data_IF_043895356313
#
_entry.id   IF_043895356313
#
_cell.length_a   1.000
_cell.length_b   1.000
_cell.length_c   1.000
_cell.angle_alpha   90.00
_cell.angle_beta   90.00
_cell.angle_gamma   90.00
#
_symmetry.space_group_name_H-M   'P 1'
#
loop_
_entity.id
_entity.type
_entity.pdbx_description
1 polymer ?
#
# COMPACT_ATOMS: atom_id res chain seq x y z
N UNK A 1 -6.59 -0.37 8.65
CA UNK A 1 -6.24 -1.03 7.60
C UNK A 1 -5.26 -0.79 6.70
N UNK A 2 -5.37 0.47 5.90
CA UNK A 2 -4.09 1.31 5.03
C UNK A 2 -3.09 1.15 5.70
N UNK A 3 -2.47 1.31 6.93
CA UNK A 3 -1.24 0.35 7.52
C UNK A 3 -0.86 -0.51 7.56
N UNK A 4 -1.86 -1.04 7.59
CA UNK A 4 -1.59 -2.65 7.16
C UNK A 4 -1.36 -2.97 6.02
N UNK A 5 -1.70 -2.47 4.91
CA UNK A 5 -1.68 -2.44 3.63
C UNK A 5 -0.15 -2.34 2.66
N UNK A 6 0.30 -0.71 3.47
CA UNK A 6 1.32 -0.46 3.76
C UNK A 6 2.57 -0.99 4.18
N UNK A 7 2.39 -1.99 5.46
CA UNK A 7 3.63 -2.71 6.07
C UNK A 7 4.02 -3.65 5.33
N UNK A 8 3.91 -3.94 4.22
CA UNK A 8 5.06 -5.01 3.03
C UNK A 8 4.53 -4.30 1.89
N UNK A 9 5.63 -4.22 1.09
CA UNK A 9 5.68 -3.72 -0.37
C UNK A 9 4.87 -4.17 -1.33
N UNK A 10 4.98 -5.28 -0.99
CA UNK A 10 4.51 -6.46 -2.07
C UNK A 10 2.88 -7.04 -1.54
N UNK A 11 2.35 -6.45 -0.60
CA UNK A 11 1.03 -6.91 -0.03
C UNK A 11 -0.24 -6.00 -0.92
N UNK A 12 0.02 -5.12 -1.27
CA UNK A 12 -1.18 -4.29 -2.04
C UNK A 12 -1.07 -5.36 -3.11
N UNK A 13 -0.55 -5.35 -4.13
CA UNK A 13 -0.41 -6.28 -5.55
C UNK A 13 -0.44 -7.87 -5.47
N UNK A 14 -0.35 -8.25 -4.26
CA UNK A 14 -0.42 -9.90 -3.81
C UNK A 14 -1.99 -9.87 -3.96
N UNK A 15 -2.63 -9.17 -2.84
CA UNK A 15 -3.98 -9.31 -2.77
C UNK A 15 -4.99 -8.98 -3.85
N UNK A 16 -4.54 -7.95 -4.75
CA UNK A 16 -5.02 -7.94 -5.87
C UNK A 16 -5.34 -8.57 -6.88
N UNK A 17 -3.98 -9.27 -6.87
CA UNK A 17 -3.90 -10.14 -7.81
C UNK A 17 -4.46 -11.77 -7.41
N UNK A 18 -4.45 -11.92 -6.16
CA UNK A 18 -5.50 -12.99 -5.53
C UNK A 18 -7.02 -12.62 -5.78
N UNK A 19 -7.64 -11.47 -5.62
CA UNK A 19 -8.63 -10.86 -5.61
C UNK A 19 -9.63 -11.17 -7.51
N UNK A 20 -8.73 -11.16 -8.23
CA UNK A 20 -8.69 -11.16 -9.78
C UNK A 20 -9.09 -12.21 -10.12
N UNK A 21 -8.17 -13.16 -9.27
CA UNK A 21 -7.93 -14.84 -10.03
C UNK A 21 -8.91 -15.60 -8.97
N UNK A 22 -9.36 -14.74 -8.29
CA UNK A 22 -9.88 -15.64 -6.81
C UNK A 22 -9.31 -16.73 -6.44
N UNK A 23 -7.98 -16.44 -6.16
CA UNK A 23 -6.47 -17.46 -5.77
C UNK A 23 -5.56 -17.84 -6.43
N UNK A 24 -4.23 -18.08 -6.43
CA UNK A 24 -3.37 -18.59 -7.37
C UNK A 24 -2.48 -19.19 -6.64
N UNK A 25 -2.01 -20.09 -7.19
CA UNK A 25 -0.58 -20.92 -7.05
C UNK A 25 0.79 -20.02 -6.73
N UNK A 26 1.43 -20.59 -5.94
CA UNK A 26 2.88 -19.73 -5.81
C UNK A 26 3.88 -19.38 -7.02
N UNK A 27 3.71 -20.36 -8.16
CA UNK A 27 4.71 -20.20 -9.25
C UNK A 27 3.87 -19.21 -9.86
N UNK A 28 2.65 -18.93 -10.45
CA UNK A 28 1.65 -18.05 -11.07
C UNK A 28 2.13 -16.82 -10.32
N UNK A 29 1.38 -16.25 -9.06
CA UNK A 29 1.94 -15.48 -8.29
C UNK A 29 3.54 -14.87 -8.60
N UNK A 30 4.51 -15.22 -8.48
CA UNK A 30 6.22 -15.25 -8.96
C UNK A 30 6.08 -14.99 -10.08
N UNK A 31 5.36 -15.23 -11.60
CA UNK A 31 4.93 -14.41 -12.96
C UNK A 31 4.54 -13.36 -12.77
N UNK A 32 3.38 -13.68 -12.44
CA UNK A 32 2.33 -12.44 -12.64
C UNK A 32 2.63 -10.92 -11.91
N UNK A 33 3.30 -11.10 -10.48
CA UNK A 33 4.02 -10.24 -9.73
C UNK A 33 5.33 -9.56 -9.93
N UNK A 34 6.07 -10.25 -10.74
CA UNK A 34 7.65 -10.01 -11.01
C UNK A 34 8.52 -10.30 -9.99
N UNK A 35 7.97 -11.34 -9.02
CA UNK A 35 8.49 -10.95 -7.39
C UNK A 35 9.69 -12.40 -7.07
N UNK A 36 10.75 -11.85 -6.35
CA UNK A 36 11.67 -13.20 -6.05
C UNK A 36 10.61 -13.94 -5.35
N UNK A 37 11.15 -15.43 -5.10
CA UNK A 37 10.55 -16.35 -4.22
C UNK A 37 10.42 -16.41 -2.54
N UNK A 38 11.40 -15.42 -2.55
CA UNK A 38 11.79 -15.27 -0.63
C UNK A 38 10.76 -13.71 -0.69
N UNK A 39 10.26 -12.56 -1.93
CA UNK A 39 9.58 -11.62 -1.86
C UNK A 39 8.14 -12.17 -1.36
N UNK A 40 7.73 -13.16 -2.25
CA UNK A 40 6.44 -13.90 -1.98
C UNK A 40 6.21 -14.09 -0.78
N UNK A 41 7.39 -15.56 -0.50
CA UNK A 41 7.12 -16.00 0.89
C UNK A 41 6.90 -15.44 2.04
N UNK A 42 7.50 -14.43 2.30
CA UNK A 42 7.42 -12.90 3.26
C UNK A 42 5.89 -11.79 3.28
N UNK A 43 5.64 -12.22 1.84
CA UNK A 43 4.64 -11.06 1.74
C UNK A 43 3.17 -12.24 2.10
N UNK A 44 3.20 -13.14 1.42
CA UNK A 44 1.91 -14.75 1.85
C UNK A 44 2.04 -14.98 3.49
N UNK A 45 3.33 -14.56 4.26
CA UNK A 45 3.56 -14.73 5.25
C UNK A 45 2.46 -14.06 6.12
N UNK A 46 3.36 -12.48 5.91
CA UNK A 46 2.41 -11.46 6.38
C UNK A 46 1.29 -11.03 6.48
N UNK A 47 0.67 -11.74 5.07
CA UNK A 47 -1.11 -11.87 4.93
C UNK A 47 -1.44 -12.57 5.25
N UNK A 48 -0.95 -13.61 5.77
CA UNK A 48 -1.47 -15.06 6.88
C UNK A 48 -1.94 -14.72 8.16
N UNK A 49 -0.59 -14.11 8.74
CA UNK A 49 -0.42 -13.76 9.85
C UNK A 49 -0.97 -12.39 10.74
N UNK A 50 -1.68 -11.58 9.42
CA UNK A 50 -2.97 -10.54 9.47
C UNK A 50 -4.12 -11.81 9.48
N UNK A 51 -4.40 -12.83 8.93
CA UNK A 51 -5.21 -13.47 8.82
C UNK A 51 -6.24 -13.06 7.41
N UNK A 52 -5.51 -12.37 6.40
CA UNK A 52 -6.34 -12.33 4.73
C UNK A 52 -5.95 -12.93 3.48
N UNK A 53 -4.97 -14.51 3.99
CA UNK A 53 -4.28 -14.76 3.25
C UNK A 53 -4.56 -16.49 3.90
N UNK A 54 -4.59 -17.61 3.20
CA UNK A 54 -5.09 -18.20 3.56
C UNK A 54 -4.65 -19.60 2.29
N UNK A 55 -4.01 -20.71 3.01
CA UNK A 55 -3.65 -22.14 2.56
C UNK A 55 -5.20 -22.61 2.01
N UNK A 56 -5.20 -23.05 0.45
CA UNK A 56 -6.50 -23.47 0.60
C UNK A 56 -6.74 -24.85 0.76
N UNK A 57 -7.25 -25.49 1.70
CA UNK A 57 -7.28 -26.38 2.81
C UNK A 57 -8.17 -27.74 2.17
N UNK A 58 -8.95 -27.39 0.83
CA UNK A 58 -9.27 -28.37 0.06
C UNK A 58 -8.33 -29.60 -0.65
N UNK A 59 -8.92 -30.52 -0.50
CA UNK A 59 -8.33 -32.15 -1.13
C UNK A 59 -9.06 -31.85 -2.96
N UNK A 60 -7.79 -32.34 -4.06
CA UNK A 60 -8.58 -32.64 -5.04
C UNK A 60 -8.15 -31.92 -6.26
N UNK A 61 -8.04 -32.28 -7.58
CA UNK A 61 -7.42 -31.78 -9.30
C UNK A 61 -5.74 -30.44 -9.24
N UNK A 62 -5.08 -30.83 -9.94
CA UNK A 62 -3.92 -30.07 -10.28
C UNK A 62 -4.24 -28.65 -10.92
N UNK A 63 -5.01 -28.29 -10.80
CA UNK A 63 -5.30 -26.56 -11.23
C UNK A 63 -5.76 -25.78 -10.03
N UNK A 64 -6.24 -26.47 -8.83
CA UNK A 64 -6.41 -25.35 -8.10
C UNK A 64 -5.88 -24.30 -6.97
N UNK A 65 -5.73 -23.39 -6.91
CA UNK A 65 -5.20 -22.40 -6.42
C UNK A 65 -4.56 -22.93 -5.05
N UNK A 66 -3.54 -21.91 -4.46
CA UNK A 66 -3.04 -23.00 -3.34
C UNK A 66 -3.18 -21.90 -2.12
N UNK A 67 -3.40 -20.38 -2.53
CA UNK A 67 -3.57 -19.29 -1.78
C UNK A 67 -4.60 -18.56 -2.38
N UNK A 68 -5.90 -18.53 -1.07
CA UNK A 68 -7.08 -18.22 -1.23
C UNK A 68 -7.20 -16.58 -0.28
N UNK A 69 -7.73 -15.72 -0.53
CA UNK A 69 -8.83 -14.62 0.60
C UNK A 69 -9.42 -15.44 1.46
N UNK A 70 -9.24 -14.90 2.86
CA UNK A 70 -10.06 -15.63 3.48
C UNK A 70 -11.07 -14.42 4.05
N UNK A 71 -12.23 -15.30 4.60
CA UNK A 71 -13.45 -13.67 4.66
C UNK A 71 -12.82 -12.52 5.16
N UNK A 72 -12.11 -12.89 5.92
CA UNK A 72 -11.83 -11.57 6.27
C UNK A 72 -10.36 -10.43 5.50
N UNK A 73 -10.14 -11.01 4.97
CA UNK A 73 -9.48 -10.67 3.73
C UNK A 73 -9.86 -10.01 2.24
N UNK A 74 -11.05 -10.21 2.01
CA UNK A 74 -11.87 -10.02 1.16
C UNK A 74 -12.07 -8.36 1.24
N UNK A 75 -12.28 -7.49 2.89
CA UNK A 75 -12.34 -6.01 2.31
C UNK A 75 -10.98 -5.77 2.07
N UNK A 76 -10.08 -6.30 2.69
CA UNK A 76 -8.37 -5.63 2.40
C UNK A 76 -8.04 -5.90 1.20
N UNK A 77 -8.87 -6.94 0.08
CA UNK A 77 -8.32 -7.15 -0.87
C UNK A 77 -8.90 -6.06 -2.23
N UNK A 78 -10.13 -5.94 -1.81
CA UNK A 78 -10.88 -5.17 -2.62
C UNK A 78 -10.58 -3.25 -2.51
N UNK A 79 -10.24 -3.27 -1.42
CA UNK A 79 -9.14 -1.64 -1.17
C UNK A 79 -8.14 -2.17 -2.01
N UNK A 80 -6.98 -3.09 -1.49
CA UNK A 80 -5.71 -3.33 -2.57
C UNK A 80 -5.98 -3.40 -3.71
N UNK A 81 -7.23 -4.02 -4.27
CA UNK A 81 -7.53 -3.92 -5.66
C UNK A 81 -7.44 -2.28 -6.42
N UNK A 82 -8.28 -1.37 -5.75
CA UNK A 82 -8.53 -0.19 -6.17
C UNK A 82 -7.51 1.12 -6.01
N UNK A 83 -6.29 0.19 -4.95
CA UNK A 83 -4.95 1.13 -4.78
C UNK A 83 -4.64 0.49 -5.64
N UNK A 84 -4.08 -0.97 -6.22
CA UNK A 84 -3.15 -1.19 -7.07
C UNK A 84 -3.58 -0.55 -8.69
N UNK A 85 -5.01 -0.56 -9.24
CA UNK A 85 -5.25 0.07 -10.29
C UNK A 85 -5.15 1.71 -10.52
N UNK A 86 -4.83 2.06 -8.77
CA UNK A 86 -4.57 3.38 -9.08
C UNK A 86 -2.71 3.92 -9.42
N UNK A 87 -2.23 2.65 -8.56
CA UNK A 87 -0.85 2.77 -8.73
C UNK A 87 -0.17 2.38 -10.36
N UNK A 88 -1.71 2.17 -10.97
CA UNK A 88 -1.07 1.33 -12.42
C UNK A 88 -0.97 2.28 -13.08
N UNK A 89 -2.34 3.49 -12.69
CA UNK A 89 -3.20 4.83 -13.58
C UNK A 89 -1.61 5.71 -13.42
N UNK A 90 -0.73 5.56 -12.73
CA UNK A 90 0.55 6.66 -12.58
C UNK A 90 1.43 5.96 -12.74
N UNK A 91 1.78 4.99 -13.20
CA UNK A 91 3.41 4.15 -13.29
C UNK A 91 3.99 4.20 -11.64
N UNK A 92 3.33 3.69 -11.07
CA UNK A 92 3.79 4.36 -9.37
C UNK A 92 4.19 2.42 -9.07
N UNK A 93 5.38 2.03 -9.01
CA UNK A 93 5.61 0.65 -8.61
C UNK A 93 5.54 0.41 -7.62
N UNK A 94 5.25 -0.99 -7.43
CA UNK A 94 5.02 -1.66 -5.64
C UNK A 94 6.75 -1.07 -5.00
N UNK A 95 6.03 -0.56 -3.84
CA UNK A 95 7.20 -0.47 -3.00
C UNK A 95 7.76 0.90 -3.11
N UNK A 96 7.41 1.71 -4.00
CA UNK A 96 7.38 3.34 -4.20
C UNK A 96 7.19 4.04 -3.19
N UNK A 97 6.05 3.68 -2.60
CA UNK A 97 5.03 4.31 -0.85
C UNK A 97 6.20 3.67 -0.42
N UNK A 98 6.81 4.28 0.98
CA UNK A 98 7.36 3.43 2.35
C UNK A 98 5.57 3.31 3.09
N UNK A 99 6.02 2.98 4.28
CA UNK A 99 5.15 1.86 5.04
C UNK A 99 4.15 3.07 4.90
N UNK A 100 4.45 4.44 5.37
CA UNK A 100 3.73 5.10 5.91
C UNK A 100 3.25 6.02 4.33
N UNK A 101 3.77 5.56 3.21
CA UNK A 101 3.36 6.67 2.06
C UNK A 101 1.38 6.51 1.64
N UNK A 102 0.97 5.37 1.85
CA UNK A 102 -0.35 5.46 1.39
C UNK A 102 -1.05 6.08 2.94
N UNK A 103 -0.84 5.69 4.04
CA UNK A 103 -1.71 6.58 4.82
C UNK A 103 -0.79 8.29 4.91
N UNK A 104 0.10 9.23 4.35
CA UNK A 104 0.24 10.40 4.32
C UNK A 104 -0.26 10.70 3.50
N UNK A 105 -0.67 10.03 1.52
CA UNK A 105 -1.10 10.67 1.07
C UNK A 105 -3.03 10.56 1.36
N UNK A 106 -3.11 9.95 2.18
CA UNK A 106 -4.57 9.63 2.64
C UNK A 106 -4.86 10.89 3.31
N UNK A 107 -3.51 11.05 4.03
CA UNK A 107 -3.77 12.15 5.46
C UNK A 107 -3.84 13.69 4.67
N UNK A 108 -3.12 13.79 3.73
CA UNK A 108 -2.45 15.00 2.93
C UNK A 108 -3.53 15.34 2.20
N UNK A 109 -4.77 14.51 1.50
CA UNK A 109 -5.96 14.59 0.73
C UNK A 109 -7.06 14.77 1.21
N UNK A 110 -6.95 14.40 2.65
CA UNK A 110 -7.95 14.40 3.68
C UNK A 110 -7.82 15.65 4.57
N UNK A 111 -7.03 16.72 4.43
CA UNK A 111 -7.04 18.05 4.56
C UNK A 111 -5.58 18.32 5.52
N UNK A 112 -4.81 16.89 5.93
CA UNK A 112 -4.19 17.13 6.46
C UNK A 112 -2.25 17.72 6.03
N UNK A 113 -2.20 19.15 5.81
CA UNK A 113 -1.14 19.29 4.86
C UNK A 113 -0.18 19.67 5.95
N UNK A 114 -0.05 19.52 7.28
CA UNK A 114 1.12 20.10 8.12
C UNK A 114 2.30 18.72 8.75
N UNK A 115 3.40 18.71 9.11
CA UNK A 115 4.18 17.85 9.14
C UNK A 115 3.11 17.31 10.92
N UNK A 116 3.06 18.49 11.58
CA UNK A 116 2.63 17.94 13.07
C UNK A 116 0.96 17.72 13.07
N UNK A 117 0.22 17.65 12.01
CA UNK A 117 -0.70 17.39 11.69
C UNK A 117 -0.59 15.90 11.61
N UNK A 118 0.15 15.65 10.22
CA UNK A 118 0.02 13.99 10.29
C UNK A 118 0.86 13.26 10.74
N UNK A 119 1.61 13.82 11.16
CA UNK A 119 2.44 13.12 13.12
C UNK A 119 1.35 12.42 14.10
N UNK A 120 0.40 13.68 14.26
CA UNK A 120 -0.95 13.25 15.58
C UNK A 120 -1.67 11.73 14.44
N UNK A 121 -1.88 12.34 13.40
CA UNK A 121 -2.56 11.57 12.53
C UNK A 121 -2.27 10.00 12.57
N UNK A 122 -1.09 10.11 12.16
CA UNK A 122 -0.43 8.74 11.95
C UNK A 122 0.35 7.84 12.82
N UNK A 123 -0.03 8.27 14.42
CA UNK A 123 0.60 7.32 15.38
C UNK A 123 0.27 5.78 15.22
N UNK A 124 1.06 5.09 15.29
CA UNK A 124 2.80 5.41 16.22
C UNK A 124 3.91 5.38 15.00
N UNK A 125 4.05 5.77 13.93
CA UNK A 125 4.89 6.58 12.67
C UNK A 125 5.59 7.37 13.72
N UNK A 126 6.97 7.46 13.94
CA UNK A 126 8.26 8.20 14.16
C UNK A 126 8.00 9.64 12.84
N UNK A 127 8.62 10.56 13.42
CA UNK A 127 9.12 11.72 12.87
C UNK A 127 9.62 11.14 11.40
N UNK A 128 10.69 10.25 11.89
CA UNK A 128 11.71 9.83 10.88
C UNK A 128 11.19 9.05 10.07
N UNK A 129 10.31 8.34 10.03
CA UNK A 129 9.59 7.47 9.39
C UNK A 129 8.60 8.33 8.24
N UNK A 130 7.67 9.15 9.03
CA UNK A 130 7.33 10.17 8.12
C UNK A 130 7.79 10.98 7.37
N UNK A 131 9.01 11.27 7.72
CA UNK A 131 10.16 12.44 7.09
C UNK A 131 10.51 11.21 5.51
N UNK A 132 10.95 10.04 5.85
CA UNK A 132 11.49 9.29 4.92
C UNK A 132 9.85 9.25 3.88
N UNK A 133 8.85 8.44 4.40
CA UNK A 133 7.70 8.73 3.47
C UNK A 133 7.35 10.25 2.59
N UNK A 134 7.46 10.91 3.31
CA UNK A 134 6.99 12.54 2.43
C UNK A 134 8.13 12.71 1.32
N UNK A 135 9.42 12.49 1.75
CA UNK A 135 10.16 12.50 0.64
C UNK A 135 10.10 11.88 -0.34
N UNK A 136 9.80 10.31 -0.38
CA UNK A 136 10.03 9.39 -1.01
C UNK A 136 8.01 9.40 -2.22
N UNK A 137 7.62 9.97 -1.77
CA UNK A 137 6.22 10.31 -2.43
C UNK A 137 6.74 11.71 -3.06
N UNK A 138 7.80 12.93 -2.69
CA UNK A 138 7.90 14.05 -3.21
C UNK A 138 8.62 13.05 -4.52
N UNK A 139 9.69 12.56 -4.65
CA UNK A 139 10.41 11.71 -5.59
C UNK A 139 9.95 11.45 -6.60
N UNK A 140 8.44 10.35 -6.22
CA UNK A 140 7.60 9.62 -7.24
C UNK A 140 6.46 11.17 -7.62
N UNK A 141 6.72 12.36 -7.41
CA UNK A 141 6.25 13.39 -8.23
C UNK A 141 4.46 13.05 -7.88
N UNK A 142 4.26 12.95 -5.83
CA UNK A 142 2.91 12.57 -5.54
C UNK A 142 2.23 13.65 -4.35
N UNK A 143 3.56 14.40 -3.77
CA UNK A 143 3.69 15.20 -2.96
C UNK A 143 4.35 16.24 -3.51
N UNK A 144 4.08 17.43 -3.25
CA UNK A 144 4.61 18.73 -3.44
C UNK A 144 5.21 19.12 -1.89
N UNK A 145 6.59 20.17 -1.75
CA UNK A 145 6.52 20.55 -0.10
C UNK A 145 7.10 22.08 0.16
N UNK A 146 6.39 23.01 0.27
CA UNK A 146 6.47 24.34 0.03
C UNK A 146 7.11 24.39 2.07
N UNK A 147 7.75 25.25 1.83
CA UNK A 147 8.77 25.96 3.10
C UNK A 147 7.74 27.22 3.23
N UNK A 148 6.67 27.43 4.27
CA UNK A 148 6.07 28.71 4.65
C UNK A 148 7.12 29.26 5.25
N UNK A 149 7.37 31.05 4.80
CA UNK A 149 8.06 31.85 5.32
C UNK A 149 7.25 32.57 6.73
N UNK A 150 7.43 31.93 7.83
CA UNK A 150 6.35 32.26 9.10
C UNK A 150 7.47 31.86 10.30
N UNK A 151 6.92 32.74 11.64
CA UNK A 151 7.96 31.93 12.49
C UNK A 151 7.14 31.09 13.78
N UNK A 152 8.01 29.78 14.04
CA UNK A 152 8.53 29.29 13.20
C UNK A 152 8.62 28.79 11.98
N UNK A 153 9.30 28.63 11.26
CA UNK A 153 9.51 28.26 9.67
C UNK A 153 8.59 26.70 9.82
N UNK A 154 7.81 26.47 8.67
CA UNK A 154 7.04 25.65 8.53
C UNK A 154 6.81 24.93 7.49
N UNK A 155 6.85 23.62 6.92
CA UNK A 155 6.30 22.66 6.00
C UNK A 155 5.24 22.59 5.80
N UNK A 156 4.20 22.96 4.23
CA UNK A 156 3.16 22.55 4.36
C UNK A 156 3.54 21.70 2.99
N UNK A 157 2.35 20.96 3.09
CA UNK A 157 2.43 19.40 1.77
C UNK A 157 1.10 19.57 1.15
N UNK A 158 1.12 19.38 -0.22
CA UNK A 158 0.10 19.37 -0.72
C UNK A 158 0.04 18.05 -2.32
N UNK A 159 -1.16 17.55 -2.35
CA UNK A 159 -0.71 16.30 -3.04
C UNK A 159 -0.65 16.83 -4.90
N UNK A 160 -0.35 16.66 -5.63
CA UNK A 160 0.03 16.59 -7.11
C UNK A 160 -0.90 15.92 -7.96
N UNK A 161 -1.73 16.12 -8.60
CA UNK A 161 -2.19 15.56 -9.87
C UNK A 161 -2.50 14.15 -9.62
N UNK A 162 -1.16 13.46 -9.57
CA UNK A 162 -1.15 11.84 -9.29
C UNK A 162 -1.27 11.36 -7.74
N UNK A 163 -1.09 12.25 -7.13
CA UNK A 163 -0.93 12.15 -5.27
C UNK A 163 -2.39 12.05 -5.07
N UNK A 164 -3.24 12.73 -5.81
CA UNK A 164 -5.04 13.32 -5.69
C UNK A 164 -5.86 11.88 -5.91
N UNK A 165 -5.30 11.57 -7.53
CA UNK A 165 -5.39 10.25 -7.31
C UNK A 165 -5.20 8.92 -6.91
N UNK A 166 -4.25 8.76 -6.29
CA UNK A 166 -3.92 7.95 -5.23
C UNK A 166 -4.66 7.96 -3.69
N UNK A 167 -4.60 9.36 -3.86
CA UNK A 167 -5.17 9.27 -2.19
C UNK A 167 -7.14 9.33 -2.34
N UNK A 168 -7.57 9.33 -3.24
CA UNK A 168 -9.07 9.01 -3.95
C UNK A 168 -9.31 7.47 -3.72
N UNK A 169 -8.22 7.09 -4.12
CA UNK A 169 -7.85 5.46 -3.86
C UNK A 169 -7.98 4.59 -2.62
N UNK A 170 -7.40 5.43 -1.89
CA UNK A 170 -7.11 4.76 -0.04
C UNK A 170 -8.48 5.84 0.64
N UNK A 171 -9.49 6.70 0.20
CA UNK A 171 -10.57 6.88 0.86
C UNK A 171 -11.40 5.35 1.39
#
# INVERSE_FOLDING_TARGET
MLIQLGSHRWLVPLLADLAAHRGARFVELIHRLGLSRDSLTRTLEAAATIGWVARNPGHGHPLRPEYILTEAGAAAATRAATIAEAQQKIDLPPGAATRWGLPLVAGIGAGHDRFNALSRLLIPATPRALSQGLTALGKHGLVTREVLDMRPPASRYDLTKNGALLAAACA
#
